data_IF_763546479881
#
_entry.id   IF_763546479881
#
_cell.length_a   1.000
_cell.length_b   1.000
_cell.length_c   1.000
_cell.angle_alpha   90.00
_cell.angle_beta   90.00
_cell.angle_gamma   90.00
#
_symmetry.space_group_name_H-M   'P 1'
#
loop_
_entity.id
_entity.type
_entity.pdbx_description
1 polymer ?
#
# COMPACT_ATOMS: atom_id res chain seq x y z
N UNK A 1 -1.41 28.84 -13.63
CA UNK A 1 -3.42 28.97 -12.91
C UNK A 1 -3.03 28.49 -11.85
N UNK A 2 -3.36 29.63 -10.75
CA UNK A 2 -4.16 29.11 -9.64
C UNK A 2 -5.10 28.31 -9.07
N UNK A 3 -4.93 27.18 -8.74
CA UNK A 3 -6.10 26.36 -8.58
C UNK A 3 -7.09 26.84 -7.09
N UNK A 4 -8.10 26.43 -7.20
CA UNK A 4 -9.18 27.36 -5.98
C UNK A 4 -8.85 26.58 -4.84
N UNK A 5 -8.91 26.87 -4.22
CA UNK A 5 -8.53 26.25 -2.58
C UNK A 5 -9.25 25.29 -1.97
N UNK A 6 -9.24 24.09 -2.42
CA UNK A 6 -10.25 23.01 -2.09
C UNK A 6 -9.51 22.02 -0.74
N UNK A 7 -10.04 22.42 0.20
CA UNK A 7 -10.06 22.22 1.55
C UNK A 7 -10.77 20.66 1.54
N UNK A 8 -10.31 19.30 1.61
CA UNK A 8 -11.42 18.08 1.51
C UNK A 8 -12.06 17.93 3.20
N UNK A 9 -13.12 17.08 2.80
CA UNK A 9 -13.52 17.07 4.49
C UNK A 9 -13.29 15.97 4.94
N UNK A 10 -12.21 15.19 3.92
CA UNK A 10 -11.71 13.99 4.53
C UNK A 10 -10.28 13.55 3.55
N UNK A 11 -9.38 13.01 4.72
CA UNK A 11 -8.23 12.12 4.00
C UNK A 11 -8.33 10.94 4.08
N UNK A 12 -7.52 10.46 3.17
CA UNK A 12 -7.26 8.74 3.23
C UNK A 12 -6.02 8.67 1.74
N UNK A 13 -5.36 7.55 2.52
CA UNK A 13 -4.14 7.19 1.71
C UNK A 13 -3.45 5.84 1.55
N UNK A 14 -3.39 4.91 0.97
CA UNK A 14 -2.83 3.70 0.68
C UNK A 14 -1.27 3.69 0.60
N UNK A 15 -0.69 2.86 1.74
CA UNK A 15 0.60 2.62 2.02
C UNK A 15 1.33 3.72 2.11
N UNK A 16 1.93 4.09 1.05
CA UNK A 16 3.15 5.84 0.87
C UNK A 16 2.14 6.50 0.91
N UNK A 17 0.62 5.92 0.39
CA UNK A 17 -0.06 7.93 0.04
C UNK A 17 -0.23 7.93 1.63
N UNK A 18 -0.53 7.05 3.05
CA UNK A 18 -0.95 7.51 3.68
C UNK A 18 -0.07 8.89 4.74
N UNK A 19 1.00 8.43 4.32
CA UNK A 19 1.62 10.15 5.19
C UNK A 19 1.19 11.15 4.43
N UNK A 20 0.68 11.18 3.33
CA UNK A 20 0.20 12.28 2.58
C UNK A 20 -0.59 12.99 3.00
N UNK A 21 -2.08 11.40 3.38
CA UNK A 21 -3.23 11.81 3.26
C UNK A 21 -2.64 12.61 5.38
N UNK A 22 -1.88 12.18 6.20
CA UNK A 22 -1.32 12.73 7.68
C UNK A 22 -1.03 13.91 7.23
N UNK A 23 -0.28 13.62 6.11
CA UNK A 23 -0.05 15.89 6.28
C UNK A 23 -0.37 16.31 5.74
N UNK A 24 -1.46 16.40 5.01
CA UNK A 24 -2.72 16.98 4.10
C UNK A 24 -4.27 17.10 5.53
N UNK A 25 -3.91 16.44 6.25
CA UNK A 25 -4.95 16.44 7.38
C UNK A 25 -4.30 17.49 8.66
N UNK A 26 -3.21 17.74 8.63
CA UNK A 26 -2.28 18.32 9.59
C UNK A 26 -2.20 17.43 10.78
N UNK A 27 -2.07 16.02 10.62
CA UNK A 27 -1.82 15.16 11.80
C UNK A 27 -0.68 14.88 11.58
N UNK A 28 0.35 15.03 10.37
CA UNK A 28 1.39 14.76 10.53
C UNK A 28 2.35 16.01 9.56
N UNK A 29 3.04 16.68 10.27
CA UNK A 29 3.60 17.63 9.71
C UNK A 29 4.75 17.35 9.07
N UNK A 30 4.73 18.22 7.31
CA UNK A 30 5.50 18.03 6.49
C UNK A 30 7.30 17.67 7.00
N UNK A 31 7.66 18.45 7.85
CA UNK A 31 8.83 18.19 8.24
C UNK A 31 9.57 17.34 9.05
N UNK A 32 8.56 16.24 9.75
CA UNK A 32 8.51 14.82 10.12
C UNK A 32 8.24 13.97 9.14
N UNK A 33 7.08 14.15 8.35
CA UNK A 33 6.67 13.07 7.33
C UNK A 33 8.11 12.38 6.10
N UNK A 34 8.43 13.53 6.20
CA UNK A 34 9.62 13.15 5.24
C UNK A 34 10.77 12.25 5.35
N UNK A 35 11.17 12.10 6.57
CA UNK A 35 12.65 11.43 7.22
C UNK A 35 11.55 10.20 7.19
N UNK A 36 10.77 10.35 7.98
CA UNK A 36 10.07 9.26 8.48
C UNK A 36 9.22 8.11 7.04
N UNK A 37 9.13 8.85 6.06
CA UNK A 37 8.75 8.12 4.57
C UNK A 37 10.27 7.43 3.99
N UNK A 38 11.48 8.23 4.24
CA UNK A 38 13.17 8.00 4.02
C UNK A 38 12.88 6.81 5.23
N UNK A 39 12.89 6.73 6.28
CA UNK A 39 13.33 5.59 6.97
C UNK A 39 12.13 4.30 6.90
N UNK A 40 11.32 4.35 6.29
CA UNK A 40 10.19 3.73 5.77
C UNK A 40 10.91 2.91 4.67
N UNK A 41 11.35 3.66 4.17
CA UNK A 41 12.01 3.20 2.31
C UNK A 41 13.35 2.28 2.53
N UNK A 42 14.00 2.93 3.66
CA UNK A 42 14.92 1.94 4.07
C UNK A 42 14.74 0.65 4.47
N UNK A 43 14.02 0.25 5.72
CA UNK A 43 13.66 -0.77 6.33
C UNK A 43 13.34 -1.95 5.52
N UNK A 44 12.32 -1.18 4.16
CA UNK A 44 11.69 -2.26 3.36
C UNK A 44 12.48 -2.58 2.57
N UNK A 45 13.55 -2.00 2.08
CA UNK A 45 14.44 -2.15 1.04
C UNK A 45 15.65 -3.30 0.90
N UNK A 46 15.81 -2.68 3.18
CA UNK A 46 16.50 -3.88 3.79
C UNK A 46 15.79 -5.06 3.74
N UNK A 47 14.54 -5.45 4.08
CA UNK A 47 13.61 -6.46 4.28
C UNK A 47 13.71 -7.06 2.87
N UNK A 48 13.55 -6.50 2.06
CA UNK A 48 13.34 -7.06 0.68
C UNK A 48 14.80 -7.54 -0.05
N UNK A 49 15.83 -7.27 0.57
CA UNK A 49 17.18 -7.81 0.00
C UNK A 49 17.23 -9.25 1.13
N UNK A 50 17.24 -9.09 2.34
CA UNK A 50 17.15 -10.64 3.31
C UNK A 50 16.08 -11.43 3.04
N UNK A 51 14.78 -10.98 1.97
CA UNK A 51 13.71 -11.72 1.80
C UNK A 51 13.28 -11.80 0.52
N UNK A 52 14.19 -12.15 -0.85
CA UNK A 52 13.83 -11.74 -1.96
C UNK A 52 12.22 -12.13 -2.54
N UNK A 53 11.54 -11.46 -3.27
CA UNK A 53 10.03 -11.99 -3.68
C UNK A 53 9.67 -11.14 -4.26
N UNK A 54 8.10 -11.43 -5.11
CA UNK A 54 7.64 -10.46 -6.27
C UNK A 54 6.20 -10.16 -5.99
N UNK A 55 5.75 -9.17 -6.25
CA UNK A 55 4.64 -8.44 -6.08
C UNK A 55 4.00 -8.81 -7.53
N UNK A 56 2.84 -9.29 -7.78
CA UNK A 56 1.99 -9.26 -9.27
C UNK A 56 0.06 -8.80 -8.75
N UNK A 57 0.00 -8.38 -9.75
CA UNK A 57 -1.30 -7.35 -9.66
C UNK A 57 -2.39 -8.60 -10.19
N UNK A 58 -3.19 -9.00 -9.48
CA UNK A 58 -4.42 -10.10 -10.07
C UNK A 58 -5.60 -9.21 -10.75
N UNK A 59 -6.46 -9.16 -11.88
CA UNK A 59 -7.29 -8.62 -12.03
C UNK A 59 -8.61 -9.42 -12.49
N UNK A 60 -9.66 -8.71 -12.40
CA UNK A 60 -11.16 -9.35 -12.86
C UNK A 60 -11.00 -10.72 -12.24
N UNK A 61 -10.53 -11.36 -11.39
CA UNK A 61 -10.62 -12.37 -10.07
C UNK A 61 -11.44 -11.82 -9.07
N UNK A 62 -12.11 -12.21 -8.66
CA UNK A 62 -12.78 -11.86 -7.12
C UNK A 62 -12.14 -12.75 -5.66
N UNK A 63 -12.45 -11.69 -4.79
CA UNK A 63 -11.21 -12.07 -3.67
C UNK A 63 -11.47 -13.37 -2.92
N UNK A 64 -12.19 -13.48 -3.02
CA UNK A 64 -12.79 -14.74 -2.11
C UNK A 64 -12.39 -15.84 -2.88
N UNK A 65 -12.44 -15.94 -4.29
CA UNK A 65 -11.82 -16.61 -5.04
C UNK A 65 -10.49 -17.28 -5.00
N UNK A 66 -10.14 -15.97 -5.10
CA UNK A 66 -8.49 -15.75 -5.14
C UNK A 66 -7.86 -16.60 -3.06
N UNK A 67 -8.85 -16.14 -2.43
CA UNK A 67 -8.21 -16.73 -1.03
C UNK A 67 -8.84 -18.31 -0.76
N UNK A 68 -9.63 -18.64 -1.44
CA UNK A 68 -9.55 -19.92 -1.62
C UNK A 68 -8.53 -21.20 -2.29
N UNK A 69 -8.20 -20.34 -3.20
CA UNK A 69 -7.07 -21.07 -4.28
C UNK A 69 -5.84 -20.84 -3.38
N UNK A 70 -5.46 -19.67 -2.78
CA UNK A 70 -4.28 -19.67 -1.96
C UNK A 70 -4.39 -20.58 -0.84
N UNK A 71 -5.57 -20.57 -0.34
CA UNK A 71 -5.64 -22.02 1.19
C UNK A 71 -5.41 -23.50 0.44
N UNK A 72 -6.00 -23.78 -0.36
CA UNK A 72 -5.66 -24.85 -1.44
C UNK A 72 -4.28 -25.72 -2.24
N UNK A 73 -3.64 -23.73 -2.45
CA UNK A 73 -2.55 -23.95 -3.28
C UNK A 73 -1.35 -25.05 -2.83
N UNK A 74 -0.53 -26.19 -2.88
CA UNK A 74 0.11 -26.40 -2.94
C UNK A 74 1.90 -26.23 -3.36
N UNK A 75 1.69 -24.70 -3.15
CA UNK A 75 2.48 -23.93 -4.16
C UNK A 75 3.85 -24.30 -3.33
N UNK A 76 5.15 -24.02 -3.70
CA UNK A 76 6.35 -24.48 -2.78
C UNK A 76 6.72 -22.83 -1.99
N UNK A 77 6.22 -21.75 -2.86
CA UNK A 77 6.48 -20.71 -2.00
C UNK A 77 5.30 -19.93 -1.10
N UNK A 78 5.07 -19.11 0.09
CA UNK A 78 4.29 -18.72 0.19
C UNK A 78 3.82 -17.71 -0.77
N UNK A 79 2.45 -16.73 -0.73
CA UNK A 79 1.37 -16.29 -1.14
C UNK A 79 0.44 -15.65 -0.10
N UNK A 80 0.61 -14.43 -0.19
CA UNK A 80 -0.28 -13.42 0.03
C UNK A 80 -0.87 -12.85 -0.79
N UNK A 81 -2.11 -12.54 0.08
CA UNK A 81 -2.84 -11.31 -0.94
C UNK A 81 -2.53 -9.71 -0.12
N UNK A 82 -2.06 -8.93 -0.96
CA UNK A 82 -1.03 -7.81 -0.52
C UNK A 82 -1.75 -6.85 0.14
N UNK A 83 -2.70 -6.53 -0.96
CA UNK A 83 -3.56 -5.18 -1.42
C UNK A 83 -4.97 -5.71 -1.60
N UNK A 84 -6.01 -5.25 -1.20
CA UNK A 84 -7.16 -5.07 -1.38
C UNK A 84 -7.58 -3.90 -2.07
N UNK A 85 -7.75 -3.72 -3.39
CA UNK A 85 -7.50 -2.32 -3.85
C UNK A 85 -9.37 -2.15 -4.39
N UNK A 86 -9.81 -3.42 -4.92
CA UNK A 86 -11.36 -3.23 -5.44
C UNK A 86 -11.82 -4.55 -5.28
N UNK A 87 -13.20 -4.80 -5.75
CA UNK A 87 -13.60 -6.19 -5.62
C UNK A 87 -13.03 -7.11 -6.27
N UNK A 88 -12.24 -6.35 -7.45
CA UNK A 88 -11.68 -7.38 -8.91
C UNK A 88 -10.44 -6.98 -8.95
N UNK A 89 -9.62 -6.07 -7.77
CA UNK A 89 -8.33 -6.14 -8.04
C UNK A 89 -7.60 -6.65 -6.68
N UNK A 90 -6.81 -7.32 -6.69
CA UNK A 90 -5.71 -6.89 -5.57
C UNK A 90 -4.28 -7.06 -6.13
#
# INVERSE_FOLDING_TARGET
QQLPEVLPSFCAGLSLGEYAALTLSDKLCFASAVPLVEARATFMQEACEKSPGAMLAVLGQNVDELEALLKESAAPQKVWIANLNCPQQV
#
